data_IF_069886028676
#
_entry.id   IF_069886028676
#
_cell.length_a   1.000
_cell.length_b   1.000
_cell.length_c   1.000
_cell.angle_alpha   90.00
_cell.angle_beta   90.00
_cell.angle_gamma   90.00
#
_symmetry.space_group_name_H-M   'P 1'
#
loop_
_entity.id
_entity.type
_entity.pdbx_description
1 polymer ?
#
# COMPACT_ATOMS: atom_id res chain seq x y z
N UNK A 1 -11.05 5.39 -18.37
CA UNK A 1 -10.84 3.94 -17.38
C UNK A 1 -9.94 4.52 -16.49
N UNK A 2 -10.04 4.26 -15.31
CA UNK A 2 -9.48 4.99 -14.33
C UNK A 2 -8.03 3.85 -14.60
N UNK A 3 -6.51 4.41 -14.87
CA UNK A 3 -5.19 4.15 -14.99
C UNK A 3 -4.70 3.72 -13.57
N UNK A 4 -4.84 2.64 -12.84
CA UNK A 4 -4.20 2.30 -11.59
C UNK A 4 -2.54 1.89 -11.67
N UNK A 5 -1.64 3.01 -11.61
CA UNK A 5 -0.20 2.99 -11.44
C UNK A 5 0.22 2.88 -10.18
N UNK A 6 1.03 1.80 -10.18
CA UNK A 6 1.71 1.74 -9.13
C UNK A 6 3.50 1.67 -9.70
N UNK A 7 3.86 2.91 -9.26
CA UNK A 7 5.16 3.29 -9.75
C UNK A 7 6.75 2.11 -9.08
N UNK A 8 6.26 1.69 -8.27
CA UNK A 8 7.19 0.80 -7.06
C UNK A 8 7.48 -0.85 -8.30
N UNK A 9 5.92 -1.14 -8.44
CA UNK A 9 5.43 -2.71 -9.46
C UNK A 9 5.92 -2.21 -10.75
N UNK A 10 5.99 -1.04 -11.70
CA UNK A 10 6.16 -0.67 -12.60
C UNK A 10 8.20 -0.98 -13.12
N UNK A 11 8.31 -0.31 -12.25
CA UNK A 11 10.03 -0.19 -12.16
C UNK A 11 10.13 -1.57 -11.47
N UNK A 12 9.65 -2.78 -10.52
CA UNK A 12 10.15 -3.85 -10.30
C UNK A 12 9.96 -4.95 -11.54
N UNK A 13 9.01 -4.79 -12.09
CA UNK A 13 8.20 -5.65 -13.35
C UNK A 13 9.20 -5.38 -14.98
N UNK A 14 10.02 -4.06 -14.82
CA UNK A 14 10.66 -3.38 -16.14
C UNK A 14 11.99 -4.10 -15.95
N UNK A 15 12.45 -4.89 -14.50
CA UNK A 15 13.85 -5.21 -14.22
C UNK A 15 14.62 -3.72 -13.87
N UNK A 16 13.89 -2.44 -13.45
CA UNK A 16 14.62 -1.22 -13.09
C UNK A 16 14.88 -1.71 -11.45
N UNK A 17 14.96 -0.60 -10.89
CA UNK A 17 15.63 -0.46 -9.25
C UNK A 17 14.13 0.34 -9.03
N UNK A 18 13.76 0.36 -7.55
CA UNK A 18 12.43 0.42 -7.32
C UNK A 18 12.87 1.42 -5.93
N UNK A 19 13.41 2.49 -5.98
CA UNK A 19 14.04 3.18 -4.73
C UNK A 19 12.84 3.88 -3.63
N UNK A 20 12.89 2.98 -2.66
CA UNK A 20 11.91 3.57 -1.50
C UNK A 20 12.52 4.70 -0.26
N UNK A 21 12.31 4.69 -0.03
CA UNK A 21 11.90 5.49 1.27
C UNK A 21 10.93 5.29 2.94
N UNK A 22 11.65 5.08 3.96
CA UNK A 22 11.06 4.83 5.06
C UNK A 22 10.46 5.90 5.93
N UNK A 23 9.25 6.38 6.09
CA UNK A 23 8.51 6.86 6.99
C UNK A 23 7.84 6.44 8.25
N UNK A 24 8.75 6.92 8.80
CA UNK A 24 8.56 6.66 10.90
C UNK A 24 8.49 7.90 11.29
N UNK A 25 9.05 9.16 10.97
CA UNK A 25 9.00 10.43 11.79
C UNK A 25 8.05 11.20 10.73
N UNK A 26 8.31 11.51 9.37
CA UNK A 26 7.50 12.25 8.92
C UNK A 26 5.98 11.63 8.44
N UNK A 27 5.15 12.16 9.20
CA UNK A 27 3.91 11.69 9.19
C UNK A 27 2.16 12.45 8.75
N UNK A 28 3.06 14.03 7.80
CA UNK A 28 2.10 14.42 7.24
C UNK A 28 1.75 14.39 5.98
N UNK A 29 0.90 14.71 5.35
CA UNK A 29 0.55 14.24 4.04
C UNK A 29 1.49 14.69 3.19
N UNK A 30 1.89 16.04 3.66
CA UNK A 30 2.75 16.52 2.65
C UNK A 30 4.24 15.79 2.03
N UNK A 31 4.06 14.68 3.04
CA UNK A 31 5.61 14.12 2.79
C UNK A 31 5.59 13.46 1.30
N UNK A 32 4.47 13.06 1.07
CA UNK A 32 4.32 12.39 -0.23
C UNK A 32 4.97 12.99 -1.46
N UNK A 33 4.59 14.32 -1.86
CA UNK A 33 5.21 15.30 -2.70
C UNK A 33 6.78 15.38 -2.16
N UNK A 34 7.14 15.71 -1.52
CA UNK A 34 8.26 16.10 -1.05
C UNK A 34 9.22 14.90 -1.63
N UNK A 35 8.98 13.68 -1.04
CA UNK A 35 9.60 12.21 -1.21
C UNK A 35 9.95 12.02 -2.91
N UNK A 36 8.40 12.28 -3.58
CA UNK A 36 8.54 12.49 -5.31
C UNK A 36 9.53 13.50 -5.60
N UNK A 37 9.58 14.46 -5.23
CA UNK A 37 10.88 15.73 -5.73
C UNK A 37 12.07 15.18 -5.73
N UNK A 38 12.31 14.26 -4.42
CA UNK A 38 13.51 13.81 -3.68
C UNK A 38 13.90 12.72 -4.75
N UNK A 39 12.89 12.15 -5.87
CA UNK A 39 13.37 10.99 -6.26
C UNK A 39 13.14 9.57 -6.35
N UNK A 40 12.30 9.53 -4.95
CA UNK A 40 11.50 7.86 -4.67
C UNK A 40 10.67 7.64 -5.03
N UNK A 41 10.86 6.32 -5.52
CA UNK A 41 9.84 5.69 -6.50
C UNK A 41 8.63 5.28 -5.46
N UNK A 42 8.41 5.14 -4.17
CA UNK A 42 7.56 4.81 -2.97
C UNK A 42 7.87 4.49 -1.67
N UNK A 43 6.59 4.88 -1.00
CA UNK A 43 6.79 5.39 0.29
C UNK A 43 6.84 3.99 1.31
N UNK A 44 7.28 3.05 2.00
CA UNK A 44 7.71 2.44 3.08
C UNK A 44 7.05 3.40 4.51
N UNK A 45 5.35 2.97 4.16
CA UNK A 45 4.96 3.46 5.70
C UNK A 45 4.78 2.62 6.66
N UNK A 46 5.69 2.80 8.05
CA UNK A 46 5.62 1.68 8.92
C UNK A 46 4.59 2.02 10.17
N UNK A 47 3.93 0.78 10.22
CA UNK A 47 2.86 0.45 11.26
C UNK A 47 2.85 -0.42 12.27
N UNK A 48 4.36 -1.08 12.55
CA UNK A 48 5.08 -2.02 13.03
C UNK A 48 5.77 -1.39 14.29
N UNK A 49 7.11 -0.72 13.86
CA UNK A 49 8.11 -0.40 15.07
C UNK A 49 7.86 1.24 15.22
N UNK A 50 6.86 1.84 15.09
CA UNK A 50 6.46 2.94 15.62
C UNK A 50 5.01 3.08 16.42
N UNK A 51 4.46 4.77 16.47
CA UNK A 51 2.88 4.50 17.08
C UNK A 51 2.21 5.41 15.60
N UNK A 52 2.90 5.09 14.48
CA UNK A 52 1.48 5.24 13.34
C UNK A 52 0.67 4.78 13.41
N UNK A 53 -0.54 5.34 13.63
CA UNK A 53 -2.15 4.26 13.56
C UNK A 53 -2.52 4.70 11.89
N UNK A 54 -3.51 3.45 11.39
CA UNK A 54 -3.97 3.41 10.39
C UNK A 54 -4.34 4.35 9.57
N UNK A 55 -5.44 5.40 10.60
CA UNK A 55 -5.65 6.37 10.07
C UNK A 55 -4.98 7.40 9.39
N UNK A 56 -3.50 7.73 9.74
CA UNK A 56 -2.31 8.57 9.49
C UNK A 56 -2.31 7.79 7.96
N UNK A 57 -1.82 6.32 8.61
CA UNK A 57 -1.06 5.67 7.07
C UNK A 57 -1.96 5.66 5.83
N UNK A 58 -3.40 5.71 5.95
CA UNK A 58 -4.04 6.10 4.94
C UNK A 58 -4.48 7.22 4.38
N UNK A 59 -3.90 8.61 5.18
CA UNK A 59 -4.33 9.79 4.68
C UNK A 59 -2.93 9.68 3.97
N UNK A 60 -1.89 9.73 4.54
CA UNK A 60 -0.86 9.81 3.74
C UNK A 60 -0.71 8.78 2.17
N UNK A 61 -1.24 7.33 2.56
CA UNK A 61 -1.48 6.47 1.12
C UNK A 61 -2.30 7.15 0.14
N UNK A 62 -3.68 8.17 0.50
CA UNK A 62 -4.41 9.04 -0.54
C UNK A 62 -3.76 9.41 -1.02
N UNK A 63 -2.80 10.62 0.00
CA UNK A 63 -1.58 11.95 -1.02
C UNK A 63 -0.78 11.29 -1.83
N UNK A 64 0.03 10.30 -1.72
CA UNK A 64 0.88 9.83 -2.47
C UNK A 64 0.05 8.94 -3.73
N UNK A 65 -1.00 8.40 -3.62
CA UNK A 65 -1.28 8.45 -4.82
C UNK A 65 -1.56 9.45 -5.72
N UNK A 66 -2.51 10.48 -5.26
CA UNK A 66 -2.36 11.85 -6.15
C UNK A 66 -1.09 12.28 -6.24
N UNK A 67 -0.33 12.83 -5.33
CA UNK A 67 1.26 13.05 -6.04
C UNK A 67 2.02 11.86 -6.93
N UNK A 68 1.67 11.01 -7.21
CA UNK A 68 2.52 9.98 -8.09
C UNK A 68 3.11 9.40 -7.44
N UNK A 69 3.60 8.83 -6.05
CA UNK A 69 4.28 8.23 -5.59
C UNK A 69 3.54 6.98 -5.29
N UNK A 70 4.05 5.71 -5.07
CA UNK A 70 3.62 4.51 -4.55
C UNK A 70 3.49 4.23 -2.99
N UNK A 71 2.55 4.51 -2.29
CA UNK A 71 2.16 3.91 -0.79
C UNK A 71 2.00 2.12 -0.35
N UNK A 72 3.43 1.71 0.21
CA UNK A 72 3.35 0.40 0.67
C UNK A 72 3.80 0.79 1.90
N UNK A 73 2.49 -0.17 3.02
CA UNK A 73 2.65 -0.21 4.03
C UNK A 73 3.07 -1.06 4.50
N UNK A 74 3.79 -1.21 5.82
CA UNK A 74 3.98 -2.27 6.78
C UNK A 74 2.94 -2.21 7.58
N UNK A 75 2.40 -3.29 8.03
CA UNK A 75 1.47 -3.68 8.51
C UNK A 75 2.42 -4.38 9.84
N UNK A 76 1.62 -4.36 10.89
CA UNK A 76 2.10 -4.65 12.46
C UNK A 76 1.46 -5.98 12.33
N UNK A 77 1.11 -7.47 11.79
CA UNK A 77 1.01 -8.76 11.77
C UNK A 77 0.58 -9.30 10.91
N UNK A 78 -0.13 -10.58 11.03
CA UNK A 78 -0.90 -11.25 9.96
C UNK A 78 -2.70 -11.58 9.77
N UNK A 79 -3.10 -10.92 10.68
CA UNK A 79 -4.39 -10.76 10.72
C UNK A 79 -4.99 -10.21 9.57
N UNK A 80 -5.96 -10.49 9.07
CA UNK A 80 -6.44 -10.42 7.65
C UNK A 80 -6.67 -8.41 7.53
N UNK A 81 -7.25 -8.37 8.55
CA UNK A 81 -8.12 -7.33 9.17
C UNK A 81 -6.76 -5.63 9.05
N UNK A 82 -5.78 -6.36 8.76
CA UNK A 82 -4.32 -5.05 8.97
C UNK A 82 -4.22 -4.98 7.80
N UNK A 83 -4.10 -6.23 7.05
CA UNK A 83 -4.07 -5.66 5.31
C UNK A 83 -4.89 -5.61 4.54
N UNK A 84 -6.15 -5.72 4.81
CA UNK A 84 -7.11 -5.30 3.71
C UNK A 84 -7.54 -3.53 4.26
N UNK A 85 -7.61 -3.43 5.94
CA UNK A 85 -8.21 -1.96 6.06
C UNK A 85 -6.95 -0.94 5.05
N UNK A 86 -5.64 -1.14 5.42
CA UNK A 86 -4.65 -0.49 4.56
C UNK A 86 -4.91 -0.39 2.93
N UNK A 87 -4.93 -1.54 2.00
CA UNK A 87 -5.18 -1.56 0.53
C UNK A 87 -6.59 -1.11 0.78
N UNK A 88 -7.81 -0.95 1.58
CA UNK A 88 -9.19 -0.01 1.23
C UNK A 88 -9.01 1.39 1.59
N UNK A 89 -7.63 1.67 2.62
CA UNK A 89 -7.53 3.41 2.39
C UNK A 89 -6.09 3.61 1.21
N UNK A 90 -5.70 2.92 0.41
CA UNK A 90 -5.39 3.96 -0.77
C UNK A 90 -3.70 3.19 -0.55
N UNK A 91 -3.70 2.32 0.19
CA UNK A 91 -2.05 0.98 0.22
C UNK A 91 -1.77 0.49 -1.25
N UNK A 92 -1.29 0.67 -2.02
CA UNK A 92 -0.84 0.02 -2.99
C UNK A 92 -0.18 -1.27 -3.41
N UNK A 93 0.50 -1.78 -1.77
CA UNK A 93 1.51 -2.97 -1.78
C UNK A 93 1.37 -2.63 0.13
N UNK A 94 1.74 -3.95 0.41
CA UNK A 94 1.44 -4.37 1.98
C UNK A 94 2.99 -4.89 2.09
N UNK A 95 3.47 -4.82 3.33
CA UNK A 95 4.82 -5.72 3.85
C UNK A 95 4.08 -6.26 5.18
N UNK A 96 4.36 -7.44 5.21
CA UNK A 96 3.83 -8.31 6.31
C UNK A 96 5.44 -8.53 7.11
N UNK A 97 5.56 -8.46 8.33
CA UNK A 97 7.02 -8.44 9.22
C UNK A 97 6.45 -10.08 9.02
N UNK A 98 7.84 -10.87 9.69
CA UNK A 98 8.13 -12.02 10.25
C UNK A 98 7.99 -12.96 9.42
N UNK A 99 7.37 -13.65 8.39
CA UNK A 99 7.34 -14.30 7.32
C UNK A 99 8.18 -15.11 7.22
N UNK A 100 8.58 -16.63 7.74
CA UNK A 100 9.62 -17.18 7.97
C UNK A 100 9.02 -18.45 7.17
N UNK A 101 8.19 -18.63 6.36
CA UNK A 101 7.49 -19.87 5.50
C UNK A 101 6.53 -19.62 4.24
N UNK A 102 6.34 -20.43 3.50
CA UNK A 102 5.84 -20.28 2.22
C UNK A 102 4.46 -20.13 2.68
N UNK A 103 3.83 -21.03 3.47
CA UNK A 103 2.45 -21.64 3.91
C UNK A 103 1.81 -20.25 4.23
N UNK A 104 3.05 -19.53 4.94
CA UNK A 104 2.39 -17.88 5.60
C UNK A 104 2.18 -16.64 4.69
N UNK A 105 3.06 -17.19 4.17
CA UNK A 105 3.18 -16.20 2.81
C UNK A 105 2.11 -16.27 1.58
N UNK A 106 1.51 -17.24 1.44
CA UNK A 106 0.95 -17.70 0.55
C UNK A 106 -0.56 -17.23 1.54
N UNK A 107 -1.18 -17.81 2.41
CA UNK A 107 -1.92 -17.06 3.13
C UNK A 107 -2.65 -15.70 2.86
N UNK A 108 -1.27 -14.88 3.41
CA UNK A 108 -1.21 -13.10 3.40
C UNK A 108 -1.58 -12.75 1.80
N UNK A 109 -1.02 -13.58 0.98
CA UNK A 109 -1.11 -13.28 -0.65
C UNK A 109 -2.88 -13.52 -0.95
N UNK A 110 -3.62 -14.19 -0.67
CA UNK A 110 -4.65 -15.14 -0.78
C UNK A 110 -5.50 -14.24 -0.01
N UNK A 111 -4.73 -13.83 1.32
CA UNK A 111 -6.18 -12.60 2.11
C UNK A 111 -6.11 -11.02 1.30
N UNK A 112 -4.91 -11.20 0.46
CA UNK A 112 -4.81 -9.31 0.21
C UNK A 112 -5.68 -9.30 -1.86
N UNK A 113 -5.97 -10.59 -2.28
CA UNK A 113 -6.69 -10.55 -3.20
C UNK A 113 -8.20 -11.25 -3.69
N UNK A 114 -8.74 -10.07 -4.28
CA UNK A 114 -10.34 -10.53 -4.16
C UNK A 114 -10.35 -12.02 -4.89
N UNK A 115 -11.74 -12.52 -4.82
CA UNK A 115 -12.35 -13.66 -5.72
C UNK A 115 -12.04 -13.47 -6.68
N UNK A 116 -11.76 -14.33 -7.96
CA UNK A 116 -11.95 -16.05 -7.42
C UNK A 116 -10.40 -16.04 -7.42
N UNK A 117 -9.50 -15.03 -7.16
CA UNK A 117 -8.22 -15.61 -6.78
C UNK A 117 -7.69 -15.89 -5.49
N UNK A 118 -8.31 -14.53 -4.49
CA UNK A 118 -8.06 -14.96 -3.50
C UNK A 118 -9.28 -14.49 -2.48
N UNK A 119 -9.42 -14.13 -1.28
CA UNK A 119 -10.02 -13.97 -0.39
C UNK A 119 -10.62 -12.73 0.36
N UNK A 120 -10.31 -11.68 -0.14
CA UNK A 120 -10.38 -10.26 0.14
C UNK A 120 -11.61 -10.41 0.23
N UNK A 121 -12.56 -9.42 1.25
CA UNK A 121 -13.41 -9.27 1.20
C UNK A 121 -13.79 -8.13 0.14
N UNK A 122 -14.80 -7.25 -0.50
CA UNK A 122 -15.10 -6.32 -1.28
C UNK A 122 -15.85 -4.92 -0.30
N UNK A 123 -15.04 -4.06 -0.53
CA UNK A 123 -15.79 -2.76 0.19
C UNK A 123 -16.21 -1.92 -1.07
N UNK A 124 -16.74 -0.68 -0.18
CA UNK A 124 -17.36 0.08 -1.50
C UNK A 124 -16.48 0.86 -1.80
N UNK A 125 -16.53 2.53 -2.32
CA UNK A 125 -15.61 3.47 -2.60
C UNK A 125 -14.40 2.83 -2.72
N UNK A 126 -13.22 2.64 -3.58
CA UNK A 126 -12.00 3.05 -3.28
C UNK A 126 -11.27 4.36 -3.79
N UNK A 127 -10.29 4.69 -2.50
CA UNK A 127 -9.62 6.27 -3.21
C UNK A 127 -9.05 5.41 -4.70
N UNK A 128 -8.09 4.06 -4.62
CA UNK A 128 -7.30 3.78 -6.20
C UNK A 128 -8.16 4.15 -6.63
N UNK A 129 -9.40 4.22 -6.99
CA UNK A 129 -10.79 4.43 -7.83
C UNK A 129 -11.00 5.86 -8.18
N UNK A 130 -10.54 6.86 -7.57
CA UNK A 130 -10.96 8.01 -7.83
C UNK A 130 -12.00 8.38 -6.94
N UNK A 131 -12.95 7.13 -5.86
CA UNK A 131 -14.14 6.84 -5.94
C UNK A 131 -15.38 6.77 -7.00
N UNK A 132 -14.70 6.73 -7.85
CA UNK A 132 -15.63 6.06 -9.50
C UNK A 132 -16.25 4.68 -8.79
N UNK A 133 -17.65 4.95 -9.55
CA UNK A 133 -17.36 3.07 -9.05
C UNK A 133 -17.29 2.12 -10.78
N UNK A 134 -16.63 1.37 -10.26
CA UNK A 134 -16.16 0.25 -11.21
C UNK A 134 -16.77 -0.77 -11.20
N UNK A 135 -17.08 -1.62 -12.43
CA UNK A 135 -17.45 -2.88 -12.52
C UNK A 135 -16.85 -4.14 -12.07
N UNK A 136 -16.62 -4.64 -10.80
CA UNK A 136 -16.09 -5.67 -9.96
C UNK A 136 -16.29 -6.87 -11.07
#
# INVERSE_FOLDING_TARGET
>A
MIELRNRALEQLRSGQLAIGVGLRQARTVDTAKAMLTAGFDWLFIDMEHNSMDIDTAVQISVAAQDAGISPIVRVPGYEHYHATRALDGGAQGVVVPHVDDPATAEQIALNCRYPPIGRRSITGALPQLGFETYPL
#
